data_IF_707667834826
#
_entry.id   IF_707667834826
#
_cell.length_a   1.000
_cell.length_b   1.000
_cell.length_c   1.000
_cell.angle_alpha   90.00
_cell.angle_beta   90.00
_cell.angle_gamma   90.00
#
_symmetry.space_group_name_H-M   'P 1'
#
loop_
_entity.id
_entity.type
_entity.pdbx_description
1 polymer ?
#
# COMPACT_ATOMS: atom_id res chain seq x y z
N UNK A 1 -24.10 -2.24 12.61
CA UNK A 1 -22.58 -2.14 12.46
C UNK A 1 -22.30 -2.20 10.83
N UNK A 2 -20.96 -1.56 10.68
CA UNK A 2 -20.45 -1.13 9.91
C UNK A 2 -19.74 -2.26 8.86
N UNK A 3 -19.58 -2.26 7.52
CA UNK A 3 -19.09 -3.16 7.27
C UNK A 3 -17.57 -3.09 7.37
N UNK A 4 -16.58 -4.79 7.14
CA UNK A 4 -15.38 -4.10 7.56
C UNK A 4 -14.59 -3.67 6.54
N UNK A 5 -13.65 -2.77 7.01
CA UNK A 5 -12.46 -1.84 5.96
C UNK A 5 -12.16 -2.60 5.01
N UNK A 6 -11.91 -2.41 3.81
CA UNK A 6 -11.16 -3.26 2.99
C UNK A 6 -10.10 -2.73 2.36
N UNK A 7 -8.73 -3.37 2.67
CA UNK A 7 -7.34 -3.07 2.05
C UNK A 7 -7.11 -4.16 1.61
N UNK A 8 -6.26 -3.34 0.38
CA UNK A 8 -5.36 -4.38 -0.65
C UNK A 8 -4.17 -4.02 -0.46
N UNK A 9 -3.55 -5.38 -0.08
CA UNK A 9 -2.22 -5.95 -0.15
C UNK A 9 -1.29 -5.85 -1.28
N UNK A 10 -0.43 -5.17 -2.12
CA UNK A 10 0.07 -5.24 -3.36
C UNK A 10 2.19 -5.70 -2.70
N UNK A 11 2.86 -6.90 -2.81
CA UNK A 11 3.80 -6.93 -2.87
C UNK A 11 3.80 -8.42 -3.66
N UNK A 12 5.33 -8.09 -4.38
CA UNK A 12 5.86 -9.53 -5.12
C UNK A 12 5.87 -10.85 -4.12
N UNK A 13 5.99 -10.08 -2.86
CA UNK A 13 7.09 -11.26 -1.85
C UNK A 13 5.37 -12.02 -1.13
N UNK A 14 4.76 -13.30 -1.47
CA UNK A 14 4.00 -13.89 -1.17
C UNK A 14 3.83 -14.30 0.38
N UNK A 15 5.22 -14.40 0.87
CA UNK A 15 5.53 -14.45 2.33
C UNK A 15 4.76 -13.18 3.21
N UNK A 16 5.41 -12.51 2.07
CA UNK A 16 4.84 -10.81 2.89
C UNK A 16 3.68 -10.23 2.98
N UNK A 17 2.79 -10.44 1.70
CA UNK A 17 1.57 -10.44 1.62
C UNK A 17 0.95 -11.28 2.91
N UNK A 18 1.06 -12.75 3.15
CA UNK A 18 0.54 -13.41 3.70
C UNK A 18 0.36 -13.05 5.52
N UNK A 19 1.42 -12.74 5.81
CA UNK A 19 1.96 -12.37 6.76
C UNK A 19 0.94 -11.09 7.02
N UNK A 20 0.94 -9.74 6.37
CA UNK A 20 0.05 -8.83 6.34
C UNK A 20 -1.39 -8.99 6.58
N UNK A 21 -1.84 -9.90 5.32
CA UNK A 21 -3.00 -10.21 5.39
C UNK A 21 -3.60 -10.87 7.11
N UNK A 22 -2.91 -11.80 7.87
CA UNK A 22 -3.33 -12.47 8.90
C UNK A 22 -3.16 -11.59 9.89
N UNK A 23 -2.46 -10.70 9.50
CA UNK A 23 -2.24 -9.14 11.13
C UNK A 23 -3.76 -8.49 10.87
N UNK A 24 -4.22 -8.27 9.62
CA UNK A 24 -4.79 -7.13 9.13
C UNK A 24 -6.38 -7.67 9.59
N UNK A 25 -6.53 -8.94 9.13
CA UNK A 25 -7.20 -9.60 9.10
C UNK A 25 -7.86 -9.96 10.91
N UNK A 26 -6.97 -10.22 11.66
CA UNK A 26 -7.11 -10.28 13.18
C UNK A 26 -7.47 -8.76 13.60
N UNK A 27 -7.51 -7.87 12.89
CA UNK A 27 -7.77 -6.73 13.48
C UNK A 27 -9.38 -6.08 12.89
N UNK A 28 -9.96 -7.07 11.98
CA UNK A 28 -11.12 -7.38 11.62
C UNK A 28 -10.79 -6.29 9.93
N UNK A 29 -10.02 -6.25 9.67
CA UNK A 29 -10.15 -5.81 8.03
C UNK A 29 -10.48 -6.82 7.47
N UNK A 30 -11.07 -6.65 6.21
CA UNK A 30 -10.77 -7.54 5.26
C UNK A 30 -9.58 -7.30 4.01
N UNK A 31 -9.14 -8.81 3.60
CA UNK A 31 -8.42 -8.20 3.00
C UNK A 31 -7.71 -8.50 1.58
N UNK A 32 -7.77 -8.08 0.80
CA UNK A 32 -7.33 -8.77 -0.78
C UNK A 32 -5.96 -8.42 -1.15
N UNK A 33 -5.19 -9.49 -1.66
CA UNK A 33 -4.09 -9.88 -2.59
C UNK A 33 -3.78 -9.82 -3.63
N UNK A 34 -2.85 -8.80 -4.08
CA UNK A 34 -2.41 -8.62 -5.57
C UNK A 34 -0.84 -8.71 -5.36
N UNK A 35 -0.59 -9.54 -6.36
CA UNK A 35 1.41 -9.89 -6.84
C UNK A 35 2.48 -8.83 -7.59
N UNK A 36 1.83 -8.08 -8.13
CA UNK A 36 2.47 -6.66 -9.11
C UNK A 36 1.23 -6.11 -9.08
N UNK A 37 1.81 -4.87 -9.81
CA UNK A 37 1.21 -3.43 -10.31
C UNK A 37 0.21 -3.65 -11.76
N UNK A 38 -0.19 -4.34 -12.05
CA UNK A 38 -0.84 -4.78 -13.16
C UNK A 38 -2.00 -5.76 -12.73
N UNK A 39 -1.72 -6.44 -11.70
CA UNK A 39 -2.87 -7.35 -11.02
C UNK A 39 -3.68 -6.04 -9.98
N UNK A 40 -2.69 -5.47 -9.25
CA UNK A 40 -3.34 -4.45 -7.99
C UNK A 40 -3.98 -3.95 -8.77
N UNK A 41 -4.22 -3.18 -10.18
CA UNK A 41 -4.85 -2.40 -11.05
C UNK A 41 -6.12 -3.02 -11.13
N UNK A 42 -5.72 -4.49 -11.66
CA UNK A 42 -7.24 -4.99 -11.77
C UNK A 42 -8.34 -5.23 -10.93
N UNK A 43 -7.46 -5.96 -9.40
CA UNK A 43 -8.14 -5.57 -8.22
C UNK A 43 -8.94 -4.67 -8.07
N UNK A 44 -8.45 -3.06 -8.04
CA UNK A 44 -8.90 -2.07 -7.46
C UNK A 44 -10.17 -1.89 -8.80
N UNK A 45 -9.90 -1.83 -10.36
CA UNK A 45 -11.52 -2.01 -10.70
C UNK A 45 -12.11 -2.65 -10.50
N UNK A 46 -12.20 -4.04 -10.16
CA UNK A 46 -13.12 -4.57 -9.78
C UNK A 46 -14.21 -4.60 -7.83
N UNK A 47 -13.02 -3.79 -7.45
CA UNK A 47 -13.63 -3.77 -5.94
C UNK A 47 -12.19 -2.85 -5.47
N UNK A 48 -13.14 -1.71 -5.12
CA UNK A 48 -12.13 -0.14 -4.63
C UNK A 48 -12.11 -0.44 -3.11
N UNK A 49 -10.91 -0.71 -3.16
CA UNK A 49 -9.83 -0.96 -1.51
C UNK A 49 -10.59 0.67 -1.14
N UNK A 50 -10.84 0.61 0.22
CA UNK A 50 -10.18 1.25 1.87
C UNK A 50 -9.44 2.11 1.75
N UNK A 51 -8.49 1.11 1.50
CA UNK A 51 -6.82 1.62 1.73
C UNK A 51 -5.46 0.62 1.06
N UNK A 52 -4.64 0.85 0.63
CA UNK A 52 -3.79 0.08 -0.13
C UNK A 52 -2.55 -0.05 0.39
N UNK A 53 -2.09 -1.08 0.54
CA UNK A 53 -0.54 -1.09 0.79
C UNK A 53 0.19 -1.60 -0.10
N UNK A 54 1.58 -0.78 -0.49
CA UNK A 54 1.98 -1.14 -1.60
C UNK A 54 3.16 -1.22 -1.85
N UNK A 55 4.08 -2.16 -2.20
CA UNK A 55 5.34 -2.29 -2.43
C UNK A 55 6.10 -1.01 -3.27
N UNK A 56 7.06 -0.94 -3.54
CA UNK A 56 7.44 0.07 -4.52
C UNK A 56 8.10 -0.68 -5.79
N UNK A 57 8.62 -1.70 -5.02
CA UNK A 57 9.49 -2.50 -6.12
C UNK A 57 8.98 -3.46 -6.51
N UNK A 58 8.34 -3.69 -7.74
CA UNK A 58 8.00 -4.97 -8.02
C UNK A 58 8.00 -4.90 -9.89
N UNK A 59 7.73 -5.79 -10.57
CA UNK A 59 8.07 -6.42 -11.97
C UNK A 59 7.21 -5.67 -12.56
N UNK A 60 6.90 -5.10 -13.71
CA UNK A 60 6.15 -5.13 -14.60
C UNK A 60 5.66 -3.22 -14.20
N UNK A 61 4.73 -3.41 -13.29
CA UNK A 61 4.38 -1.81 -12.82
C UNK A 61 4.49 -1.65 -11.69
N UNK A 62 5.81 -1.11 -11.12
CA UNK A 62 6.19 -0.59 -9.96
C UNK A 62 5.29 0.26 -9.08
N UNK A 63 5.36 0.28 -7.96
CA UNK A 63 4.82 1.09 -6.82
C UNK A 63 4.29 2.17 -6.98
N UNK A 64 5.49 3.12 -7.51
CA UNK A 64 5.30 4.63 -7.64
C UNK A 64 4.40 5.08 -8.72
N UNK A 65 4.75 4.09 -9.61
CA UNK A 65 3.71 3.96 -11.47
C UNK A 65 2.34 4.05 -11.00
N UNK A 66 1.97 3.10 -10.16
CA UNK A 66 0.81 2.81 -9.52
C UNK A 66 0.09 4.24 -8.98
N UNK A 67 0.97 4.22 -7.88
CA UNK A 67 0.19 5.18 -7.24
C UNK A 67 0.18 6.75 -7.64
N UNK A 68 0.93 6.64 -8.66
CA UNK A 68 0.76 8.15 -9.53
C UNK A 68 -0.11 7.89 -10.29
N UNK A 69 -0.68 6.96 -11.03
CA UNK A 69 -2.10 6.43 -11.57
C UNK A 69 -3.54 6.95 -10.78
N UNK A 70 -3.08 6.50 -9.28
CA UNK A 70 -4.12 6.27 -8.65
C UNK A 70 -4.61 7.73 -8.57
N UNK A 71 -3.53 8.48 -7.91
CA UNK A 71 -3.51 9.62 -7.38
C UNK A 71 -3.79 10.91 -8.59
N UNK A 72 -3.90 10.50 -9.87
CA UNK A 72 -4.26 11.40 -11.16
C UNK A 72 -5.84 10.64 -11.25
N UNK A 73 -6.37 9.50 -10.81
CA UNK A 73 -7.62 9.09 -11.32
C UNK A 73 -8.68 9.45 -9.70
N UNK A 74 -9.48 10.34 -10.85
CA UNK A 74 -10.73 10.95 -9.98
C UNK A 74 -11.64 9.94 -9.06
N UNK A 75 -11.12 9.28 -10.10
CA UNK A 75 -12.01 7.64 -8.94
C UNK A 75 -11.33 7.01 -8.26
N UNK A 76 -9.92 7.31 -8.01
CA UNK A 76 -9.32 6.53 -6.80
C UNK A 76 -8.26 7.44 -5.70
N UNK A 77 -8.86 8.93 -6.61
CA UNK A 77 -7.48 9.23 -5.39
C UNK A 77 -7.67 9.67 -4.05
N UNK A 78 -8.58 9.74 -3.76
CA UNK A 78 -8.88 9.61 -2.41
C UNK A 78 -8.68 8.33 -1.78
N UNK A 79 -8.11 7.45 -1.67
CA UNK A 79 -7.46 5.66 -1.36
C UNK A 79 -6.35 6.13 -0.90
N UNK A 80 -6.38 6.12 0.17
CA UNK A 80 -5.02 5.94 1.36
C UNK A 80 -4.07 5.38 0.71
N UNK A 81 -2.94 5.37 0.71
CA UNK A 81 -2.09 4.42 0.17
C UNK A 81 -0.82 4.01 0.97
N UNK A 82 -0.30 3.54 1.76
CA UNK A 82 0.95 3.27 2.26
C UNK A 82 2.06 2.66 1.50
N UNK A 83 2.69 3.37 1.42
CA UNK A 83 3.59 2.69 0.26
C UNK A 83 4.98 1.65 1.55
N UNK A 84 5.79 0.57 0.83
CA UNK A 84 6.40 -0.14 1.56
C UNK A 84 7.82 -0.16 0.69
N UNK A 85 9.04 0.53 1.60
CA UNK A 85 10.25 0.51 0.98
C UNK A 85 11.38 -0.35 1.30
N UNK A 86 12.28 -0.80 0.23
CA UNK A 86 13.42 -1.69 0.83
C UNK A 86 14.24 -1.13 2.60
N UNK A 87 14.79 -1.54 2.97
CA UNK A 87 15.67 -0.97 3.85
C UNK A 87 16.22 -0.38 3.40
N UNK A 88 17.40 -1.21 2.18
CA UNK A 88 18.64 -0.17 1.41
C UNK A 88 18.49 0.71 1.13
N UNK A 89 17.03 1.19 0.81
CA UNK A 89 17.02 2.46 -0.20
C UNK A 89 16.29 3.82 1.07
N UNK A 90 16.81 3.33 1.87
CA UNK A 90 17.13 4.63 3.17
C UNK A 90 17.65 5.49 2.68
N UNK A 91 18.99 5.53 2.12
CA UNK A 91 19.74 6.60 1.48
C UNK A 91 18.71 6.87 0.00
N UNK A 92 18.61 6.23 -0.54
CA UNK A 92 18.06 6.56 -1.95
C UNK A 92 16.65 7.14 -1.60
N UNK A 93 15.68 6.77 -0.59
CA UNK A 93 14.55 7.28 -0.35
C UNK A 93 14.59 8.90 -0.28
N UNK A 94 15.67 9.36 0.13
CA UNK A 94 16.53 10.66 0.82
C UNK A 94 16.44 11.31 -0.82
N UNK A 95 16.79 10.64 -2.03
CA UNK A 95 17.00 10.86 -2.62
C UNK A 95 15.60 11.24 -3.53
N UNK A 96 14.86 10.04 -3.75
CA UNK A 96 13.47 10.45 -4.00
C UNK A 96 12.86 11.99 -3.42
N UNK A 97 13.00 11.84 -2.16
CA UNK A 97 12.21 12.93 -1.50
C UNK A 97 12.53 14.51 -1.97
N UNK A 98 13.88 14.27 -2.28
CA UNK A 98 14.25 15.79 -3.06
C UNK A 98 14.05 15.98 -4.19
N UNK A 99 13.83 14.63 -5.64
CA UNK A 99 13.91 14.86 -6.40
C UNK A 99 12.70 15.14 -7.12
N UNK A 100 11.94 14.60 -6.79
CA UNK A 100 10.35 14.24 -7.15
C UNK A 100 9.11 14.62 -6.20
N UNK A 101 9.89 15.19 -5.08
CA UNK A 101 8.21 15.44 -4.17
C UNK A 101 7.53 13.46 -3.87
N UNK A 102 7.86 12.02 -4.28
CA UNK A 102 7.34 11.44 -4.15
C UNK A 102 6.56 11.07 -3.26
N UNK A 103 7.57 11.43 -2.20
CA UNK A 103 7.00 11.41 -0.62
C UNK A 103 5.40 11.67 -0.69
N UNK A 104 5.26 12.80 -1.43
CA UNK A 104 3.76 13.22 -1.91
C UNK A 104 2.85 12.22 -2.51
N UNK A 105 3.37 11.56 -2.94
CA UNK A 105 2.08 10.59 -3.91
C UNK A 105 1.14 9.81 -3.02
N UNK A 106 2.04 9.00 -1.77
CA UNK A 106 1.57 8.24 -0.65
C UNK A 106 1.57 8.89 0.44
N UNK A 107 0.12 8.53 1.20
CA UNK A 107 -0.31 8.94 2.31
C UNK A 107 0.65 8.43 3.65
N UNK A 108 1.67 7.89 3.51
CA UNK A 108 2.45 7.52 4.52
C UNK A 108 3.47 6.25 3.86
N UNK A 109 5.24 5.63 4.39
CA UNK A 109 5.65 5.32 3.67
C UNK A 109 6.47 4.00 5.06
N UNK A 110 6.69 2.85 4.63
CA UNK A 110 6.85 2.53 5.97
C UNK A 110 8.34 1.07 5.32
N UNK A 111 9.55 1.11 5.87
CA UNK A 111 10.59 1.11 5.36
C UNK A 111 10.53 -1.25 5.84
N UNK A 112 10.89 -2.06 4.92
CA UNK A 112 11.23 -3.33 5.16
C UNK A 112 12.25 -3.80 6.13
N UNK A 113 12.61 -4.33 6.89
CA UNK A 113 11.28 -5.31 7.26
C UNK A 113 10.06 -5.00 8.06
N UNK A 114 8.79 -5.48 7.19
CA UNK A 114 7.55 -4.22 8.31
C UNK A 114 7.50 -5.11 9.66
N UNK A 115 7.38 -3.67 10.39
CA UNK A 115 7.07 -3.62 11.81
C UNK A 115 5.31 -3.92 11.63
N UNK A 116 5.10 -5.18 11.87
CA UNK A 116 3.45 -4.94 11.97
C UNK A 116 2.34 -4.26 12.86
N UNK A 117 2.80 -3.88 13.94
CA UNK A 117 2.28 -3.31 14.72
C UNK A 117 2.43 -2.10 14.12
N UNK A 118 3.42 -1.36 13.64
CA UNK A 118 3.41 -0.07 13.12
C UNK A 118 2.56 0.25 12.17
N UNK A 119 2.71 -1.04 11.04
CA UNK A 119 1.80 -0.73 9.92
C UNK A 119 0.62 -1.18 10.61
N UNK A 120 -0.03 -1.62 11.81
CA UNK A 120 -1.76 -1.58 11.62
C UNK A 120 -1.90 -0.40 12.36
N UNK A 121 -1.07 0.39 12.78
CA UNK A 121 -0.82 2.03 13.30
C UNK A 121 -1.54 2.71 12.77
N UNK A 122 -0.72 2.70 11.49
CA UNK A 122 -1.04 2.65 10.40
C UNK A 122 -2.32 3.45 9.48
N UNK A 123 -2.84 1.81 9.76
CA UNK A 123 -4.23 1.87 8.81
C UNK A 123 -4.81 2.40 9.51
N UNK A 124 -5.05 2.24 10.98
CA UNK A 124 -5.90 2.85 11.47
C UNK A 124 -5.92 4.06 11.69
N UNK A 125 -5.07 4.67 11.28
CA UNK A 125 -4.94 6.12 11.50
C UNK A 125 -5.49 6.80 10.18
N UNK A 126 -5.22 5.94 9.25
CA UNK A 126 -5.98 6.27 8.02
C UNK A 126 -6.93 5.91 7.72
N UNK A 127 -7.27 5.08 8.25
CA UNK A 127 -9.03 3.95 8.21
C UNK A 127 -9.48 4.51 9.51
N UNK A 128 -9.94 5.84 10.16
CA UNK A 128 -10.69 5.74 11.48
C UNK A 128 -12.22 4.89 11.12
N UNK A 129 -12.27 4.50 12.38
CA UNK A 129 -14.03 3.98 12.04
C UNK A 129 -15.01 5.12 12.35
#
# INVERSE_FOLDING_TARGET
MADPKYVLIVDDDPDLVETVSMNLEAKGYRVGKAFDGEEARESIEKERPDLIVLDVMMPRKNGYELCEELKNDPNYQSIPIIMLTAVGSAVDSTTYTHQDGMQLLADDYLAKPVDMNRLAELVAELLPS
#
